data_IF_784122072617
#
_entry.id   IF_784122072617
#
_cell.length_a   1.000
_cell.length_b   1.000
_cell.length_c   1.000
_cell.angle_alpha   90.00
_cell.angle_beta   90.00
_cell.angle_gamma   90.00
#
_symmetry.space_group_name_H-M   'P 1'
#
loop_
_entity.id
_entity.type
_entity.pdbx_description
1 polymer ?
#
# COMPACT_ATOMS: atom_id res chain seq x y z
N UNK A 1 16.82 -14.67 -9.38
CA UNK A 1 15.64 -13.25 -10.06
C UNK A 1 17.17 -12.21 -9.75
N UNK A 2 17.68 -11.68 -10.91
CA UNK A 2 18.42 -10.39 -10.98
C UNK A 2 17.74 -9.67 -10.56
N UNK A 3 18.57 -9.26 -8.98
CA UNK A 3 18.58 -8.70 -7.75
C UNK A 3 19.21 -7.35 -8.18
N UNK A 4 18.02 -6.23 -9.42
CA UNK A 4 18.77 -4.58 -9.75
C UNK A 4 17.95 -4.12 -8.28
N UNK A 5 18.26 -3.89 -7.00
CA UNK A 5 17.68 -2.85 -6.16
C UNK A 5 17.84 -1.64 -6.54
N UNK A 6 16.59 -1.33 -6.86
CA UNK A 6 16.27 -0.02 -7.57
C UNK A 6 16.94 0.95 -6.69
N UNK A 7 17.92 1.64 -6.75
CA UNK A 7 17.95 3.28 -5.70
C UNK A 7 16.59 4.24 -5.59
N UNK A 8 16.39 3.60 -4.53
CA UNK A 8 15.16 4.46 -4.28
C UNK A 8 15.59 5.75 -2.84
N UNK A 9 16.63 5.94 -2.38
CA UNK A 9 17.00 6.85 -1.33
C UNK A 9 18.21 7.73 -1.92
N UNK A 10 18.18 9.10 -1.83
CA UNK A 10 19.02 10.01 -2.25
C UNK A 10 19.38 11.08 -1.14
N UNK A 11 20.94 11.22 -1.39
CA UNK A 11 20.81 12.56 -0.31
C UNK A 11 21.26 14.05 -1.11
N UNK A 12 20.47 14.84 -1.15
CA UNK A 12 20.75 15.84 -2.29
C UNK A 12 21.59 17.27 -1.36
N UNK A 13 22.30 17.77 -2.18
CA UNK A 13 23.19 19.14 -1.98
C UNK A 13 21.55 19.83 -1.84
N UNK A 14 20.70 20.20 -2.46
CA UNK A 14 19.52 21.29 -2.14
C UNK A 14 19.08 21.48 -1.23
N UNK A 15 18.62 22.21 -1.07
CA UNK A 15 17.38 22.39 0.47
C UNK A 15 15.86 22.52 -0.26
N UNK A 16 15.43 21.35 0.25
CA UNK A 16 13.94 20.86 0.24
C UNK A 16 13.12 21.41 1.01
N UNK A 17 12.12 21.60 1.24
CA UNK A 17 10.85 21.67 2.17
C UNK A 17 10.40 20.41 2.03
N UNK A 18 10.33 19.46 2.96
CA UNK A 18 9.43 18.54 3.46
C UNK A 18 8.19 18.48 2.80
N UNK A 19 8.13 17.16 2.28
CA UNK A 19 6.95 16.53 2.12
C UNK A 19 6.90 15.99 0.55
N UNK A 20 5.54 15.98 -0.48
CA UNK A 20 5.65 15.04 -1.50
C UNK A 20 5.19 15.81 -2.59
N UNK A 21 6.28 14.88 -3.96
CA UNK A 21 6.41 15.88 -4.95
C UNK A 21 6.24 14.93 -5.87
N UNK A 22 5.87 15.43 -6.99
CA UNK A 22 6.25 14.66 -8.66
C UNK A 22 7.29 15.28 -9.13
N UNK A 23 8.11 13.94 -9.64
CA UNK A 23 9.22 14.66 -9.99
C UNK A 23 9.31 14.27 -11.60
N UNK A 24 9.73 15.31 -12.43
CA UNK A 24 10.16 14.76 -13.41
C UNK A 24 11.64 14.95 -14.23
N UNK A 25 11.85 14.82 -14.87
CA UNK A 25 13.32 14.69 -15.91
C UNK A 25 13.24 16.26 -17.09
N UNK A 26 14.14 16.77 -16.84
CA UNK A 26 14.61 18.23 -17.71
C UNK A 26 13.30 18.75 -18.31
N UNK A 27 12.12 18.41 -18.11
CA UNK A 27 10.48 19.76 -18.20
C UNK A 27 9.22 18.88 -17.91
N UNK A 28 8.24 19.79 -17.43
CA UNK A 28 7.27 18.59 -16.55
C UNK A 28 6.49 18.53 -18.35
N UNK A 29 6.28 17.06 -18.17
CA UNK A 29 4.79 16.36 -19.40
C UNK A 29 3.79 15.55 -18.69
N UNK A 30 2.62 16.59 -18.69
CA UNK A 30 1.38 16.50 -18.57
C UNK A 30 1.33 16.58 -16.85
N UNK A 31 1.76 17.78 -16.36
CA UNK A 31 1.56 17.13 -14.55
C UNK A 31 0.09 17.59 -14.13
N UNK A 32 -0.59 17.05 -13.28
CA UNK A 32 -1.63 16.78 -12.44
C UNK A 32 -1.57 17.80 -11.67
N UNK A 33 -0.50 18.49 -10.75
CA UNK A 33 -0.49 19.66 -10.27
C UNK A 33 -0.66 19.11 -8.74
N UNK A 34 -1.64 17.82 -8.14
CA UNK A 34 -1.80 17.70 -7.03
C UNK A 34 -1.16 17.48 -6.37
N UNK A 35 0.35 17.57 -6.38
CA UNK A 35 1.66 17.81 -5.68
C UNK A 35 2.32 18.99 -6.19
N UNK A 36 2.95 19.65 -5.99
CA UNK A 36 4.72 20.52 -5.98
C UNK A 36 5.46 19.62 -7.30
N UNK A 37 6.01 20.05 -7.93
CA UNK A 37 6.70 19.42 -9.17
C UNK A 37 8.54 19.98 -9.03
N UNK A 38 9.18 18.70 -9.20
CA UNK A 38 10.03 19.00 -8.94
C UNK A 38 11.05 18.99 -10.43
N UNK A 39 12.02 19.02 -11.59
CA UNK A 39 12.83 18.90 -12.12
C UNK A 39 14.00 18.92 -12.21
N UNK A 40 14.68 17.50 -12.78
CA UNK A 40 15.60 16.53 -12.20
C UNK A 40 16.54 17.05 -13.30
N UNK A 41 17.41 17.41 -13.82
CA UNK A 41 18.17 17.67 -14.84
C UNK A 41 19.74 17.18 -14.65
N UNK A 42 20.58 15.89 -15.71
CA UNK A 42 21.93 15.39 -15.50
C UNK A 42 22.78 16.93 -14.66
N UNK A 43 23.85 16.93 -14.34
CA UNK A 43 24.86 17.68 -14.05
C UNK A 43 25.64 18.51 -14.82
N UNK A 44 25.79 19.78 -14.97
CA UNK A 44 26.20 20.48 -16.45
C UNK A 44 25.30 20.71 -17.38
N UNK A 45 24.15 20.39 -16.65
CA UNK A 45 23.02 20.95 -18.08
C UNK A 45 22.77 22.20 -17.58
N UNK A 46 21.90 23.14 -18.06
CA UNK A 46 21.03 24.59 -17.88
C UNK A 46 20.24 24.53 -19.34
N UNK A 47 18.90 24.10 -18.27
CA UNK A 47 17.33 24.26 -19.00
C UNK A 47 17.53 26.17 -19.07
N UNK A 48 16.33 26.14 -20.46
CA UNK A 48 16.05 27.59 -20.21
C UNK A 48 15.12 28.01 -19.52
N UNK A 49 14.71 29.40 -19.49
CA UNK A 49 13.86 29.65 -17.88
C UNK A 49 12.46 29.02 -18.22
N UNK A 50 11.62 28.84 -19.63
CA UNK A 50 10.60 28.78 -20.58
C UNK A 50 10.39 27.42 -20.11
N UNK A 51 11.56 26.70 -19.56
CA UNK A 51 11.06 24.97 -19.47
C UNK A 51 10.89 24.58 -18.28
N UNK A 52 10.30 25.88 -17.15
CA UNK A 52 11.05 25.31 -15.39
C UNK A 52 9.25 26.11 -14.88
N UNK A 53 8.75 26.57 -15.96
CA UNK A 53 7.43 27.26 -15.47
C UNK A 53 6.32 25.86 -15.15
N UNK A 54 6.04 26.08 -13.81
CA UNK A 54 5.11 25.35 -12.90
C UNK A 54 5.86 24.55 -12.03
N UNK A 55 7.68 24.40 -12.11
CA UNK A 55 8.39 23.73 -11.40
C UNK A 55 8.72 24.43 -9.79
N UNK A 56 8.45 24.03 -9.04
CA UNK A 56 8.84 24.54 -7.40
C UNK A 56 10.50 24.52 -7.19
N UNK A 57 11.19 23.06 -7.61
CA UNK A 57 12.24 23.40 -7.49
C UNK A 57 13.26 22.64 -8.99
N UNK A 58 14.31 22.91 -9.34
CA UNK A 58 14.74 22.13 -10.08
C UNK A 58 16.30 22.19 -9.21
N UNK A 59 16.46 20.52 -9.22
CA UNK A 59 17.99 19.87 -8.78
C UNK A 59 19.00 19.31 -10.11
N UNK A 60 20.03 19.33 -9.93
CA UNK A 60 20.99 18.63 -10.73
C UNK A 60 21.57 17.62 -9.93
N UNK A 61 21.76 16.17 -10.11
CA UNK A 61 21.68 15.42 -9.83
C UNK A 61 21.16 14.13 -10.86
N UNK A 62 23.03 13.72 -11.59
CA UNK A 62 22.43 12.81 -12.69
C UNK A 62 22.30 11.33 -11.90
N UNK A 63 22.50 11.05 -10.87
CA UNK A 63 22.34 9.64 -10.24
C UNK A 63 20.52 9.39 -10.20
N UNK A 64 19.91 10.44 -9.74
CA UNK A 64 18.87 10.14 -9.25
C UNK A 64 17.73 10.43 -10.46
N UNK A 65 18.57 11.33 -11.63
CA UNK A 65 18.27 11.64 -12.81
C UNK A 65 17.57 10.22 -13.83
N UNK A 66 18.70 9.26 -14.06
CA UNK A 66 19.13 7.97 -14.15
C UNK A 66 17.82 7.13 -13.33
N UNK A 67 17.99 7.22 -12.12
CA UNK A 67 16.85 6.03 -11.40
C UNK A 67 15.42 6.35 -11.31
N UNK A 68 14.71 7.40 -12.01
CA UNK A 68 13.48 7.85 -12.19
C UNK A 68 13.01 8.03 -12.67
N UNK A 69 11.63 7.97 -13.54
CA UNK A 69 10.65 8.14 -15.08
C UNK A 69 9.73 9.91 -14.59
N UNK A 70 9.72 9.99 -15.86
CA UNK A 70 8.56 11.69 -15.21
C UNK A 70 7.43 11.38 -14.88
N UNK A 71 6.87 11.54 -13.64
CA UNK A 71 5.59 11.91 -13.01
C UNK A 71 5.92 10.73 -12.10
N UNK A 72 7.32 10.21 -11.67
CA UNK A 72 7.11 9.37 -10.53
C UNK A 72 7.68 10.09 -8.79
N UNK A 73 6.79 9.90 -8.06
CA UNK A 73 6.28 10.04 -6.62
C UNK A 73 7.39 10.66 -5.54
N UNK A 74 8.28 11.21 -4.97
CA UNK A 74 9.42 11.03 -4.11
C UNK A 74 8.46 11.79 -3.02
N UNK A 75 9.35 11.35 -1.86
CA UNK A 75 9.17 12.19 -0.27
C UNK A 75 10.46 12.76 0.01
N UNK A 76 10.09 13.91 0.52
CA UNK A 76 11.68 14.59 1.29
C UNK A 76 11.48 15.23 2.73
N UNK A 77 12.65 14.65 2.98
CA UNK A 77 12.86 14.62 4.28
C UNK A 77 13.90 14.79 4.74
N UNK A 78 14.35 16.30 5.14
CA UNK A 78 15.32 16.49 5.92
C UNK A 78 16.92 16.61 5.00
N UNK A 79 15.86 17.04 3.26
CA UNK A 79 17.26 17.17 2.34
C UNK A 79 17.16 15.28 1.59
N UNK A 80 16.54 14.90 2.69
CA UNK A 80 16.98 13.17 1.87
C UNK A 80 15.35 13.28 0.44
N UNK A 81 15.91 12.46 -0.37
CA UNK A 81 14.74 12.03 -1.41
C UNK A 81 14.74 10.47 -1.19
N UNK A 82 13.31 9.89 -1.13
CA UNK A 82 12.90 9.17 -0.97
C UNK A 82 12.32 8.82 -2.64
N UNK A 83 11.83 7.91 -3.26
CA UNK A 83 11.24 7.68 -4.41
C UNK A 83 10.05 6.58 -3.97
N UNK A 84 8.85 6.68 -3.76
CA UNK A 84 7.39 6.42 -3.37
C UNK A 84 6.81 5.44 -4.11
N UNK A 85 6.58 6.12 -4.84
CA UNK A 85 6.12 5.27 -6.09
C UNK A 85 7.00 5.51 -7.89
N UNK A 86 7.08 4.57 -8.76
CA UNK A 86 7.88 4.46 -9.78
C UNK A 86 6.96 3.63 -10.88
N UNK A 87 7.12 4.36 -11.91
CA UNK A 87 7.03 3.48 -13.35
C UNK A 87 7.69 2.56 -13.33
N UNK A 88 9.18 2.47 -12.68
CA UNK A 88 10.11 1.63 -13.35
C UNK A 88 10.17 0.43 -11.80
N UNK A 89 9.12 0.66 -11.17
CA UNK A 89 8.67 -0.54 -9.95
C UNK A 89 8.22 -1.72 -10.23
N UNK A 90 8.58 -2.60 -9.97
CA UNK A 90 7.73 -3.74 -9.87
C UNK A 90 6.49 -3.65 -9.18
N UNK A 91 6.35 -3.24 -8.21
CA UNK A 91 5.30 -3.10 -7.21
C UNK A 91 5.33 -1.64 -6.65
N UNK A 92 4.42 -0.56 -6.92
CA UNK A 92 4.09 0.33 -5.96
C UNK A 92 3.56 0.21 -4.59
N UNK A 93 3.79 0.63 -3.11
CA UNK A 93 2.91 0.53 -2.27
C UNK A 93 3.18 1.13 -0.97
N UNK A 94 1.96 1.69 -0.41
CA UNK A 94 1.68 3.03 0.29
C UNK A 94 1.72 2.47 1.49
N UNK A 95 2.05 3.21 2.78
CA UNK A 95 1.26 3.27 3.60
C UNK A 95 0.62 4.30 3.97
N UNK A 96 -0.81 3.68 4.54
CA UNK A 96 -1.59 4.35 4.80
C UNK A 96 -1.74 4.60 6.18
N UNK A 97 -1.50 3.72 7.31
CA UNK A 97 -1.27 3.69 8.73
C UNK A 97 -0.33 3.24 9.51
N UNK A 98 -0.57 3.23 10.39
CA UNK A 98 0.87 2.50 11.30
C UNK A 98 -0.19 1.49 12.34
N UNK A 99 -1.43 2.50 12.84
CA UNK A 99 -2.44 1.61 13.74
C UNK A 99 -3.10 0.45 13.17
N UNK A 100 -3.27 -0.55 13.92
CA UNK A 100 -4.00 -1.93 13.76
C UNK A 100 -4.29 -2.26 15.01
N UNK A 101 -5.86 -3.36 14.70
CA UNK A 101 -6.04 -4.00 15.62
C UNK A 101 -5.92 -5.44 16.27
N UNK A 102 -4.79 -6.00 15.30
CA UNK A 102 -4.20 -6.88 15.08
C UNK A 102 -2.98 -6.60 16.10
N UNK A 103 -2.55 -7.65 16.84
CA UNK A 103 -0.62 -7.79 17.57
C UNK A 103 -0.04 -9.05 17.12
N UNK A 104 0.25 -9.16 15.64
CA UNK A 104 1.03 -10.39 14.75
C UNK A 104 2.02 -10.56 15.22
N UNK A 105 2.09 -12.35 16.02
CA UNK A 105 3.34 -12.41 16.17
C UNK A 105 4.63 -12.17 15.66
N UNK A 106 4.44 -12.11 14.35
CA UNK A 106 5.90 -12.30 13.24
C UNK A 106 5.19 -10.55 12.42
N UNK A 107 4.62 -9.63 13.17
CA UNK A 107 4.65 -7.94 11.99
C UNK A 107 5.79 -7.37 11.94
N UNK A 108 5.82 -7.20 10.93
CA UNK A 108 7.24 -6.39 10.41
C UNK A 108 7.47 -5.00 10.66
N UNK A 109 5.99 -4.46 11.27
CA UNK A 109 5.43 -3.26 11.40
C UNK A 109 4.79 -3.47 12.76
N UNK A 110 5.43 -3.15 13.80
CA UNK A 110 4.69 -3.43 15.13
C UNK A 110 3.64 -2.37 15.10
N UNK A 111 2.36 -2.18 15.73
CA UNK A 111 1.54 -1.23 15.01
C UNK A 111 2.00 -0.16 16.71
N UNK A 112 1.47 1.26 15.90
CA UNK A 112 1.66 2.85 16.51
C UNK A 112 0.54 3.45 16.89
N UNK A 113 0.07 3.46 18.24
CA UNK A 113 -1.12 4.58 18.71
C UNK A 113 -0.40 5.74 18.67
N UNK A 114 -0.42 6.36 17.41
CA UNK A 114 -0.30 7.79 17.70
C UNK A 114 -1.25 8.31 16.17
N UNK A 115 -2.08 9.39 16.24
CA UNK A 115 -2.41 9.55 15.21
C UNK A 115 -1.43 9.81 13.92
N UNK A 116 -1.93 9.20 12.74
CA UNK A 116 -1.26 9.26 11.49
C UNK A 116 -2.31 9.12 10.56
N UNK A 117 -3.07 10.13 10.72
CA UNK A 117 -4.38 10.30 9.71
C UNK A 117 -3.80 11.18 8.43
N UNK A 118 -2.92 11.86 8.48
CA UNK A 118 -2.44 12.69 7.33
C UNK A 118 -1.64 11.44 6.62
N UNK A 119 -1.19 10.81 6.60
CA UNK A 119 -0.29 9.50 5.72
C UNK A 119 -1.37 8.79 4.30
N UNK A 120 -2.88 9.27 4.81
CA UNK A 120 -3.99 8.75 4.18
C UNK A 120 -4.45 9.75 3.48
N UNK A 121 -4.26 10.57 3.84
CA UNK A 121 -4.55 12.11 2.77
C UNK A 121 -3.37 12.39 1.67
N UNK A 122 -2.35 12.19 2.19
CA UNK A 122 -0.43 12.10 1.16
C UNK A 122 -1.06 11.17 0.12
N UNK A 123 -1.43 9.77 0.91
CA UNK A 123 -1.68 8.67 -0.67
C UNK A 123 -2.68 9.03 -1.15
N UNK A 124 -3.93 9.68 -0.99
CA UNK A 124 -4.33 10.07 -2.11
C UNK A 124 -4.20 11.09 -2.76
N UNK A 125 -3.39 12.30 -2.58
CA UNK A 125 -2.29 13.02 -3.25
C UNK A 125 -1.47 12.68 -4.14
N UNK A 126 -0.82 11.78 -3.37
CA UNK A 126 0.28 10.58 -4.07
C UNK A 126 -0.06 9.81 -5.65
N UNK A 127 -1.15 9.40 -5.05
CA UNK A 127 -2.35 8.66 -6.36
C UNK A 127 -2.50 9.13 -7.38
N UNK A 128 -3.51 9.92 -6.96
CA UNK A 128 -3.91 10.78 -7.98
C UNK A 128 -2.86 11.64 -8.80
N UNK A 129 -1.46 12.49 -8.50
CA UNK A 129 -0.95 12.99 -9.24
C UNK A 129 0.27 12.05 -10.19
N UNK A 130 0.20 10.92 -9.32
CA UNK A 130 1.19 9.39 -10.09
C UNK A 130 0.17 8.91 -11.40
N UNK A 131 -1.32 9.22 -11.30
CA UNK A 131 -1.89 8.88 -12.10
C UNK A 131 -1.98 7.47 -12.99
N UNK A 132 -1.53 6.34 -12.20
CA UNK A 132 -0.78 5.42 -12.83
C UNK A 132 -2.11 4.12 -13.55
N UNK A 133 -1.52 3.75 -14.76
CA UNK A 133 -2.70 2.71 -15.25
C UNK A 133 -1.79 1.52 -14.82
N UNK A 134 -1.56 1.08 -13.50
CA UNK A 134 -1.01 -0.11 -12.97
C UNK A 134 -1.31 -0.43 -11.31
N UNK A 135 -0.64 -1.26 -10.62
CA UNK A 135 -1.41 -1.55 -9.68
C UNK A 135 -0.55 -0.60 -8.14
N UNK A 136 -1.18 -0.36 -7.62
CA UNK A 136 -0.86 0.51 -6.40
C UNK A 136 -1.30 -0.22 -5.26
N UNK A 137 -0.62 -1.05 -4.51
CA UNK A 137 -0.80 -1.47 -3.10
C UNK A 137 -0.94 -0.32 -2.10
N UNK A 138 -1.99 -0.81 -1.58
CA UNK A 138 -2.76 0.32 0.16
C UNK A 138 -2.35 -0.89 1.00
N UNK A 139 -1.02 -0.20 1.85
CA UNK A 139 -0.84 -1.31 3.17
C UNK A 139 -1.19 -0.48 4.48
N UNK A 140 -0.78 -0.84 5.69
CA UNK A 140 -0.94 -0.21 6.63
C UNK A 140 -0.34 -0.94 7.90
N UNK A 141 -1.08 -0.51 8.94
CA UNK A 141 -0.85 -1.64 10.07
C UNK A 141 -2.40 -2.15 10.16
N UNK A 142 -3.92 -1.41 9.44
CA UNK A 142 -4.91 -1.93 9.15
C UNK A 142 -5.92 -0.31 8.58
N UNK A 143 -5.83 -0.24 6.93
CA UNK A 143 -6.48 0.96 6.22
C UNK A 143 -7.77 0.85 6.80
N UNK A 144 -8.53 -0.29 7.27
CA UNK A 144 -9.95 -0.41 7.20
C UNK A 144 -10.59 0.35 8.72
N UNK A 145 -9.75 0.33 9.39
CA UNK A 145 -9.95 0.75 10.78
C UNK A 145 -10.61 2.58 10.40
N UNK A 146 -9.83 3.36 9.45
CA UNK A 146 -10.43 4.77 9.13
C UNK A 146 -11.80 4.47 9.09
N UNK A 147 -12.61 3.66 8.51
CA UNK A 147 -13.72 3.48 8.16
C UNK A 147 -14.19 4.53 7.45
N UNK A 148 -15.80 5.29 7.38
CA UNK A 148 -15.90 6.22 6.51
C UNK A 148 -15.02 6.81 5.78
N UNK A 149 -13.83 7.06 6.43
CA UNK A 149 -12.71 7.95 5.90
C UNK A 149 -12.07 7.33 4.73
N UNK A 150 -12.07 5.74 4.92
CA UNK A 150 -11.37 5.27 3.95
C UNK A 150 -12.59 4.70 2.80
N UNK A 151 -13.63 4.96 3.02
CA UNK A 151 -15.04 4.87 1.81
C UNK A 151 -14.67 6.42 0.81
N UNK A 152 -14.45 7.13 1.92
CA UNK A 152 -14.55 8.33 1.28
C UNK A 152 -13.05 8.81 0.26
N UNK A 153 -12.14 8.12 1.03
CA UNK A 153 -10.07 7.73 -0.21
C UNK A 153 -10.69 7.01 -1.30
N UNK A 154 -11.91 5.81 -1.45
CA UNK A 154 -11.59 4.94 -2.30
C UNK A 154 -12.84 5.60 -3.51
N UNK A 155 -13.50 6.56 -3.18
CA UNK A 155 -14.48 7.47 -3.61
C UNK A 155 -13.62 8.31 -4.24
N UNK A 156 -12.62 9.12 -3.76
CA UNK A 156 -11.98 10.06 -3.97
C UNK A 156 -10.93 9.79 -5.33
N UNK A 157 -10.33 8.36 -5.02
CA UNK A 157 -9.36 7.79 -6.30
C UNK A 157 -10.22 7.32 -7.50
N UNK A 158 -11.37 6.77 -7.44
CA UNK A 158 -12.29 6.31 -8.39
C UNK A 158 -12.45 8.13 -9.57
N UNK A 159 -12.91 9.12 -8.62
CA UNK A 159 -12.79 10.10 -9.35
C UNK A 159 -11.35 10.67 -9.78
N UNK A 160 -10.05 10.61 -9.33
CA UNK A 160 -8.81 11.08 -9.41
C UNK A 160 -7.83 10.43 -10.56
N UNK A 161 -7.86 8.79 -10.51
CA UNK A 161 -7.13 8.23 -10.98
C UNK A 161 -8.02 6.86 -11.26
N UNK A 162 -9.32 7.29 -11.85
CA UNK A 162 -9.94 6.06 -12.26
C UNK A 162 -9.38 4.81 -13.12
N UNK A 163 -8.34 4.87 -13.89
CA UNK A 163 -7.51 3.52 -14.25
C UNK A 163 -7.01 2.90 -13.17
N UNK A 164 -6.14 3.89 -12.02
CA UNK A 164 -5.88 2.99 -11.03
C UNK A 164 -6.11 1.72 -10.56
N UNK A 165 -5.26 0.72 -10.92
CA UNK A 165 -5.41 -0.40 -9.85
C UNK A 165 -5.20 -0.63 -8.46
N UNK A 166 -6.23 -0.71 -7.42
CA UNK A 166 -6.04 -0.91 -6.02
C UNK A 166 -5.59 -2.65 -5.38
N UNK A 167 -4.89 -2.86 -4.65
CA UNK A 167 -4.46 -3.85 -4.06
C UNK A 167 -3.87 -3.16 -2.63
N UNK A 168 -5.48 -3.54 -1.92
CA UNK A 168 -5.71 -3.16 -0.51
C UNK A 168 -5.41 -4.25 0.75
N UNK A 169 -4.27 -3.99 1.51
CA UNK A 169 -3.89 -4.92 2.68
C UNK A 169 -4.50 -4.91 3.74
N UNK A 170 -5.51 -6.02 4.34
CA UNK A 170 -6.13 -5.79 5.26
C UNK A 170 -6.20 -6.73 6.31
N UNK A 171 -6.88 -6.81 7.50
CA UNK A 171 -7.09 -8.55 7.75
C UNK A 171 -8.33 -8.59 8.05
N UNK A 172 -9.46 -7.62 7.55
CA UNK A 172 -10.79 -8.30 6.82
C UNK A 172 -11.47 -8.58 7.61
N UNK A 173 -10.72 -7.58 8.75
CA UNK A 173 -12.25 -7.77 10.64
C UNK A 173 -13.12 -6.77 9.91
N UNK A 174 -13.12 -5.64 9.47
CA UNK A 174 -14.03 -4.49 9.19
C UNK A 174 -15.67 -5.46 8.56
N UNK A 175 -14.78 -6.07 7.40
CA UNK A 175 -15.99 -6.64 6.66
C UNK A 175 -17.12 -7.73 7.10
N UNK A 176 -16.71 -7.79 8.52
CA UNK A 176 -17.47 -8.55 9.76
C UNK A 176 -19.19 -7.82 9.66
N UNK A 177 -19.06 -6.12 9.82
CA UNK A 177 -20.26 -5.32 9.23
C UNK A 177 -20.52 -5.59 7.98
N UNK A 178 -21.51 -5.75 7.77
CA UNK A 178 -22.31 -6.17 6.30
C UNK A 178 -22.76 -4.23 5.93
N UNK A 179 -22.76 -3.64 7.02
CA UNK A 179 -23.39 -2.18 6.43
C UNK A 179 -21.96 -1.55 5.86
N UNK A 180 -20.60 -1.37 6.48
CA UNK A 180 -19.27 -0.81 6.08
C UNK A 180 -19.33 -1.63 4.38
N UNK A 181 -19.46 -3.06 4.68
CA UNK A 181 -19.04 -3.72 3.59
C UNK A 181 -19.93 -3.29 2.28
N UNK A 182 -21.05 -3.06 2.17
CA UNK A 182 -22.48 -2.99 1.02
C UNK A 182 -21.82 -1.34 0.70
N UNK A 183 -21.40 -0.26 1.72
CA UNK A 183 -20.91 1.05 1.37
C UNK A 183 -20.15 1.35 0.50
N UNK A 184 -18.24 0.09 1.06
CA UNK A 184 -17.22 0.54 0.39
C UNK A 184 -17.57 -0.29 -0.95
N UNK A 185 -18.54 -1.15 -1.32
CA UNK A 185 -18.92 -2.00 -2.43
C UNK A 185 -19.44 -0.66 -3.12
N UNK A 186 -20.68 0.08 -2.54
CA UNK A 186 -21.01 0.93 -3.74
C UNK A 186 -20.23 1.86 -3.97
N UNK A 187 -18.88 2.44 -3.25
CA UNK A 187 -18.56 3.65 -3.60
C UNK A 187 -16.90 3.07 -4.87
N UNK A 188 -16.83 2.03 -4.77
CA UNK A 188 -15.53 1.08 -5.22
C UNK A 188 -16.13 0.41 -6.68
N UNK A 189 -17.70 0.78 -6.89
CA UNK A 189 -18.20 -0.02 -8.29
C UNK A 189 -17.42 0.57 -9.57
N UNK A 190 -17.31 -0.71 -10.27
CA UNK A 190 -16.44 -0.44 -11.31
C UNK A 190 -14.88 -0.12 -11.24
N UNK A 191 -14.56 0.32 -9.80
CA UNK A 191 -12.77 0.05 -9.49
C UNK A 191 -12.10 -1.61 -9.55
N UNK A 192 -11.15 -1.42 -10.53
CA UNK A 192 -10.18 -2.89 -10.41
C UNK A 192 -9.80 -2.84 -8.93
N UNK A 193 -10.46 -3.26 -7.77
CA UNK A 193 -10.15 -3.41 -6.49
C UNK A 193 -9.79 -4.79 -5.96
N UNK A 194 -8.49 -5.35 -5.92
CA UNK A 194 -8.31 -6.59 -4.90
C UNK A 194 -8.28 -6.31 -3.27
N UNK A 195 -8.67 -7.09 -2.97
CA UNK A 195 -8.46 -7.15 -1.21
C UNK A 195 -7.71 -8.25 -0.47
N UNK A 196 -6.19 -7.98 0.27
CA UNK A 196 -5.45 -9.09 0.52
C UNK A 196 -5.72 -9.16 1.98
N UNK A 197 -6.28 -10.66 1.86
CA UNK A 197 -6.74 -10.85 3.61
C UNK A 197 -5.90 -12.56 4.03
N UNK A 198 -5.22 -11.77 5.55
CA UNK A 198 -4.93 -13.26 5.64
C UNK A 198 -5.84 -13.77 6.59
N UNK A 199 -5.03 -14.89 6.61
CA UNK A 199 -6.08 -16.13 7.49
C UNK A 199 -5.24 -17.10 8.20
N UNK A 200 -4.64 -17.23 8.71
CA UNK A 200 -3.16 -17.93 9.55
C UNK A 200 -3.75 -19.35 9.94
N UNK A 201 -5.49 -19.55 10.07
CA UNK A 201 -5.27 -20.94 10.67
C UNK A 201 -7.20 -20.97 10.40
N UNK A 202 -7.32 -22.45 10.11
CA UNK A 202 -8.81 -22.79 10.73
C UNK A 202 -9.35 -22.90 11.31
N UNK A 203 -7.99 -23.50 12.56
CA UNK A 203 -8.77 -23.60 14.05
C UNK A 203 -8.61 -21.83 14.66
N UNK A 204 -9.61 -21.92 15.69
CA UNK A 204 -10.20 -19.80 15.81
C UNK A 204 -9.01 -19.88 16.90
N UNK A 205 -8.04 -20.97 17.82
CA UNK A 205 -7.24 -20.63 18.84
C UNK A 205 -5.74 -20.88 18.58
N UNK A 206 -5.71 -20.86 17.42
CA UNK A 206 -4.40 -20.87 16.38
C UNK A 206 -4.70 -19.45 15.94
N UNK A 207 -5.57 -19.15 15.32
CA UNK A 207 -5.46 -17.64 14.82
C UNK A 207 -5.55 -16.69 15.27
N UNK A 208 -6.54 -16.50 16.67
CA UNK A 208 -6.10 -15.90 17.60
C UNK A 208 -4.89 -15.46 18.23
N UNK A 209 -4.54 -16.43 18.25
CA UNK A 209 -2.76 -16.70 19.23
C UNK A 209 -2.15 -16.21 18.22
N UNK A 210 -2.09 -16.15 17.15
CA UNK A 210 -0.65 -15.75 16.01
C UNK A 210 -1.19 -14.07 15.55
N UNK A 211 -2.21 -13.57 15.64
CA UNK A 211 -2.67 -12.53 15.65
C UNK A 211 -3.05 -11.26 17.05
N UNK A 212 -2.37 -12.08 18.38
CA UNK A 212 -2.68 -11.59 19.24
C UNK A 212 -4.19 -10.85 19.50
N UNK A 213 -5.15 -11.45 19.11
CA UNK A 213 -6.49 -10.99 19.42
C UNK A 213 -7.80 -11.78 19.56
N UNK A 214 -8.15 -11.99 20.48
CA UNK A 214 -9.48 -12.98 20.97
C UNK A 214 -10.49 -12.19 19.69
N UNK A 215 -11.41 -13.61 19.33
CA UNK A 215 -12.78 -13.06 18.13
C UNK A 215 -12.07 -12.72 17.04
N UNK A 216 -10.64 -12.25 16.55
CA UNK A 216 -10.14 -12.15 15.20
C UNK A 216 -10.53 -13.21 14.04
N UNK A 217 -10.33 -14.28 14.52
CA UNK A 217 -10.97 -15.33 13.86
C UNK A 217 -12.50 -15.43 13.23
N UNK A 218 -13.46 -15.20 13.89
CA UNK A 218 -14.71 -15.40 14.02
C UNK A 218 -15.23 -14.16 13.12
N UNK A 219 -14.32 -12.76 13.36
CA UNK A 219 -14.79 -11.29 12.34
C UNK A 219 -14.10 -11.97 11.05
N UNK A 220 -12.71 -12.05 10.70
CA UNK A 220 -12.27 -12.45 9.78
C UNK A 220 -12.87 -13.44 8.69
N UNK A 221 -12.97 -14.72 9.49
CA UNK A 221 -14.13 -15.57 8.69
C UNK A 221 -15.83 -14.86 7.85
N UNK A 222 -16.05 -14.19 9.09
CA UNK A 222 -17.44 -13.44 8.88
C UNK A 222 -17.22 -12.27 8.13
N UNK A 223 -16.28 -11.80 7.79
CA UNK A 223 -15.64 -10.36 6.98
C UNK A 223 -15.28 -11.09 5.32
N UNK A 224 -14.86 -12.12 5.05
CA UNK A 224 -14.11 -12.56 4.28
C UNK A 224 -15.62 -13.29 3.67
N UNK A 225 -16.95 -13.88 4.21
CA UNK A 225 -18.06 -14.77 3.89
C UNK A 225 -18.75 -13.40 3.23
N UNK A 226 -18.62 -12.10 3.89
CA UNK A 226 -19.86 -10.93 3.74
C UNK A 226 -18.79 -10.46 2.21
N UNK A 227 -18.45 -10.13 2.15
CA UNK A 227 -17.14 -9.40 1.22
C UNK A 227 -17.56 -10.60 -0.10
N UNK A 228 -17.29 -11.65 0.33
CA UNK A 228 -17.01 -12.53 -0.96
C UNK A 228 -18.37 -12.86 -1.28
N UNK A 229 -19.54 -13.39 -0.63
CA UNK A 229 -21.21 -13.29 -0.82
C UNK A 229 -21.59 -11.96 -1.90
N UNK A 230 -21.22 -10.57 -1.53
CA UNK A 230 -21.35 -9.21 -2.46
C UNK A 230 -20.27 -9.40 -3.37
N UNK A 231 -19.31 -9.86 -3.51
CA UNK A 231 -18.32 -9.77 -4.75
C UNK A 231 -17.59 -9.42 -4.65
N UNK A 232 -16.82 -9.07 -3.32
CA UNK A 232 -15.32 -8.56 -3.50
C UNK A 232 -14.50 -9.33 -3.74
N UNK A 233 -13.34 -8.94 -4.63
CA UNK A 233 -12.15 -9.67 -4.97
C UNK A 233 -11.43 -9.60 -3.97
N UNK A 234 -11.29 -11.06 -3.65
CA UNK A 234 -10.09 -11.39 -2.38
C UNK A 234 -8.88 -12.32 -2.81
N UNK A 235 -7.76 -11.97 -2.15
CA UNK A 235 -6.38 -12.23 -2.34
C UNK A 235 -6.59 -13.04 -0.88
N UNK A 236 -6.70 -14.47 -0.65
CA UNK A 236 -6.32 -14.94 0.53
C UNK A 236 -4.53 -15.10 1.07
N UNK A 237 -4.14 -14.61 2.05
CA UNK A 237 -2.57 -14.75 2.22
C UNK A 237 -2.49 -15.36 3.43
N UNK A 238 -1.76 -16.11 3.40
CA UNK A 238 -1.09 -17.18 4.41
C UNK A 238 0.39 -17.18 4.30
N UNK A 239 0.84 -16.98 5.76
CA UNK A 239 2.43 -17.11 6.41
C UNK A 239 2.64 -18.09 7.20
N UNK A 240 3.38 -19.18 6.70
CA UNK A 240 3.52 -20.49 7.56
C UNK A 240 4.15 -20.11 8.39
N UNK A 241 4.13 -20.51 9.89
CA UNK A 241 4.95 -20.17 10.83
C UNK A 241 5.03 -21.82 11.93
N UNK A 242 5.72 -21.82 12.88
CA UNK A 242 5.88 -23.09 13.35
C UNK A 242 4.45 -23.30 14.10
N UNK A 243 3.81 -22.33 13.72
CA UNK A 243 2.10 -23.03 14.81
C UNK A 243 1.55 -23.36 14.18
N UNK A 244 1.45 -23.01 12.93
CA UNK A 244 0.36 -22.88 11.33
C UNK A 244 0.64 -24.15 10.64
N UNK A 245 2.24 -24.66 10.15
CA UNK A 245 2.38 -25.21 8.93
C UNK A 245 1.81 -26.58 8.80
N UNK A 246 1.28 -26.89 9.70
CA UNK A 246 0.75 -28.03 9.79
C UNK A 246 -0.87 -28.35 9.55
N UNK A 247 -0.91 -27.61 9.00
CA UNK A 247 -3.11 -27.35 9.04
C UNK A 247 -2.93 -26.51 8.34
N UNK A 248 -1.86 -25.62 7.44
CA UNK A 248 -2.22 -25.37 5.96
C UNK A 248 -3.31 -25.35 5.25
N UNK A 249 -3.09 -26.95 4.98
CA UNK A 249 -4.20 -27.74 3.86
C UNK A 249 -5.70 -27.59 4.72
N UNK A 250 -6.08 -27.31 5.54
CA UNK A 250 -7.55 -27.08 6.08
C UNK A 250 -7.92 -25.74 5.73
N UNK A 251 -7.04 -24.78 5.66
CA UNK A 251 -7.21 -23.25 4.88
C UNK A 251 -7.40 -23.43 3.54
N UNK A 252 -6.91 -24.06 2.77
CA UNK A 252 -7.33 -24.28 1.51
C UNK A 252 -8.49 -25.46 1.27
N UNK A 253 -8.95 -26.11 2.30
CA UNK A 253 -9.88 -26.83 2.18
C UNK A 253 -10.78 -26.10 2.33
N UNK A 254 -10.93 -25.20 3.66
CA UNK A 254 -11.80 -24.18 4.18
C UNK A 254 -12.45 -23.20 2.83
N UNK A 255 -11.30 -22.78 2.11
CA UNK A 255 -11.30 -22.05 0.94
C UNK A 255 -12.42 -22.50 -0.36
N UNK A 256 -11.86 -23.67 -0.87
CA UNK A 256 -12.55 -24.30 -1.81
C UNK A 256 -13.83 -25.06 -1.46
N UNK A 257 -14.46 -24.72 0.11
CA UNK A 257 -15.72 -25.00 0.67
C UNK A 257 -16.71 -24.18 0.99
N UNK A 258 -16.34 -23.33 1.49
CA UNK A 258 -16.82 -22.17 2.41
C UNK A 258 -16.81 -20.71 1.41
N UNK A 259 -15.61 -20.40 1.12
CA UNK A 259 -15.64 -18.69 0.84
C UNK A 259 -15.84 -18.69 -0.51
N UNK A 260 -16.90 -17.83 -1.33
CA UNK A 260 -17.00 -17.22 -2.40
C UNK A 260 -15.72 -15.88 -3.24
N UNK A 261 -15.48 -16.19 -4.11
CA UNK A 261 -14.88 -14.89 -4.57
C UNK A 261 -13.05 -14.90 -4.29
N UNK A 262 -12.96 -15.65 -3.86
CA UNK A 262 -11.26 -15.87 -3.49
C UNK A 262 -10.75 -16.59 -4.79
N UNK A 263 -10.11 -15.22 -5.59
CA UNK A 263 -9.41 -15.22 -7.06
C UNK A 263 -8.00 -15.88 -6.67
N UNK A 264 -6.99 -15.67 -6.16
CA UNK A 264 -5.63 -16.27 -5.69
C UNK A 264 -5.71 -16.45 -4.11
N UNK A 265 -4.68 -17.07 -3.89
CA UNK A 265 -4.37 -17.77 -2.50
C UNK A 265 -3.02 -17.60 -2.83
N UNK A 266 -1.82 -16.40 -2.11
CA UNK A 266 -0.94 -16.38 -1.54
C UNK A 266 -0.45 -17.11 -0.66
N UNK A 267 0.88 -17.78 -0.65
CA UNK A 267 2.04 -18.09 0.30
C UNK A 267 3.06 -17.51 0.67
N UNK A 268 3.21 -16.89 1.71
CA UNK A 268 4.28 -15.91 1.91
C UNK A 268 5.32 -16.29 2.72
N UNK A 269 6.27 -15.69 2.53
CA UNK A 269 7.89 -16.20 3.35
C UNK A 269 7.71 -15.23 4.78
N UNK A 270 8.09 -15.32 6.00
CA UNK A 270 8.25 -14.39 6.77
C UNK A 270 9.30 -13.80 6.86
N UNK A 271 9.10 -12.29 6.64
CA UNK A 271 10.20 -11.19 6.71
C UNK A 271 10.75 -11.14 8.21
N UNK A 272 12.34 -11.33 8.13
CA UNK A 272 13.12 -11.29 9.20
C UNK A 272 13.02 -9.51 9.65
N UNK A 273 11.92 -9.03 9.97
CA UNK A 273 11.70 -7.44 10.40
C UNK A 273 10.80 -7.44 11.35
N UNK A 274 10.78 -6.23 12.34
CA UNK A 274 9.85 -5.76 13.28
C UNK A 274 9.78 -7.57 14.53
N UNK A 275 8.75 -7.52 14.79
CA UNK A 275 8.90 -8.99 15.89
C UNK A 275 8.73 -10.40 15.61
N UNK A 276 8.87 -10.29 13.76
CA UNK A 276 9.35 -11.50 13.66
C UNK A 276 11.00 -12.35 13.42
N UNK A 277 11.84 -11.00 13.83
CA UNK A 277 13.13 -11.21 14.17
C UNK A 277 13.07 -11.76 15.51
N UNK A 278 12.00 -11.70 16.77
CA UNK A 278 11.98 -12.91 18.13
C UNK A 278 11.50 -14.24 17.58
N UNK A 279 11.43 -14.39 16.65
CA UNK A 279 10.39 -15.63 16.43
C UNK A 279 11.39 -16.46 15.30
N UNK A 280 12.32 -16.11 14.84
CA UNK A 280 13.36 -17.13 14.04
C UNK A 280 14.13 -17.58 15.10
N UNK A 281 14.06 -18.02 16.18
CA UNK A 281 15.21 -18.70 17.21
C UNK A 281 14.30 -20.27 17.11
#
# INVERSE_FOLDING_TARGET
MLEVIRKDLFDIRSKLDNGYYQIFKDRLVDPTFYLDNILVQQEGKILSSTLCNGAKYIIADSELYNSIENGDIISVSNSRIRVILSRKANHNTLLVTERCNNLCQFCSQPPKNRDDSWLLDDALLAIAAFNFDGVIGISGGEPLLYGNKFIDFIREIKRLAPRTVLHVLTNGRRFSDIYFTKKLLSEAKDMNISFGIPLYSSHKEIHDELVGHNGAYEETIMGIVNAGNLGINIELRIIPTKINYLHFHNIVELCARVFSNINQISIMNLEPVGWAKKKLG
#
